data_IF_699289379741
#
_entry.id   IF_699289379741
#
_cell.length_a   1.000
_cell.length_b   1.000
_cell.length_c   1.000
_cell.angle_alpha   90.00
_cell.angle_beta   90.00
_cell.angle_gamma   90.00
#
_symmetry.space_group_name_H-M   'P 1'
#
loop_
_entity.id
_entity.type
_entity.pdbx_description
1 polymer ?
#
# COMPACT_ATOMS: atom_id res chain seq x y z
N UNK A 1 18.91 15.21 -10.83
CA UNK A 1 17.30 14.30 -10.44
C UNK A 1 17.52 13.88 -9.14
N UNK A 2 18.25 13.87 -8.26
CA UNK A 2 17.77 13.09 -6.98
C UNK A 2 17.25 14.36 -6.17
N UNK A 3 16.89 15.27 -6.14
CA UNK A 3 16.18 16.13 -5.46
C UNK A 3 14.63 16.04 -5.73
N UNK A 4 14.35 16.26 -6.54
CA UNK A 4 12.66 15.97 -6.73
C UNK A 4 12.47 14.31 -6.85
N UNK A 5 13.00 13.18 -6.50
CA UNK A 5 12.82 11.86 -6.09
C UNK A 5 12.64 11.98 -4.78
N UNK A 6 13.91 12.11 -4.14
CA UNK A 6 13.70 11.98 -2.64
C UNK A 6 12.72 13.33 -1.87
N UNK A 7 12.23 14.11 -2.61
CA UNK A 7 11.09 14.83 -2.33
C UNK A 7 9.96 14.06 -1.98
N UNK A 8 9.83 13.48 -3.13
CA UNK A 8 8.31 12.80 -3.58
C UNK A 8 8.36 11.42 -2.75
N UNK A 9 9.28 11.03 -2.41
CA UNK A 9 9.14 9.78 -1.66
C UNK A 9 9.55 10.24 -0.13
N UNK A 10 10.04 11.35 0.18
CA UNK A 10 9.40 11.88 1.54
C UNK A 10 7.73 12.54 1.68
N UNK A 11 7.23 12.64 0.78
CA UNK A 11 6.27 13.13 0.60
C UNK A 11 4.81 12.40 1.10
N UNK A 12 5.39 10.86 0.21
CA UNK A 12 4.72 9.90 -0.19
C UNK A 12 4.46 9.00 1.33
N UNK A 13 5.72 9.12 2.07
CA UNK A 13 6.18 8.59 2.98
C UNK A 13 5.40 9.72 4.57
N UNK A 14 5.12 10.64 4.33
CA UNK A 14 5.05 11.58 5.20
C UNK A 14 3.41 11.57 5.09
N UNK A 15 2.31 10.84 3.81
CA UNK A 15 1.52 10.84 3.97
C UNK A 15 0.46 10.03 4.55
N UNK A 16 1.57 8.69 4.04
CA UNK A 16 1.45 6.91 4.97
C UNK A 16 1.52 7.54 6.68
N UNK A 17 2.42 8.36 6.78
CA UNK A 17 2.59 8.43 8.37
C UNK A 17 1.49 9.26 8.69
N UNK A 18 0.89 9.95 8.26
CA UNK A 18 -0.50 10.91 8.93
C UNK A 18 -1.49 10.29 8.55
N UNK A 19 -1.87 8.91 7.97
CA UNK A 19 -2.85 8.17 8.08
C UNK A 19 -3.02 7.16 8.77
N UNK A 20 -1.65 6.57 9.37
CA UNK A 20 -1.45 6.14 10.18
C UNK A 20 -1.50 6.49 11.42
N UNK A 21 -0.99 7.82 12.04
CA UNK A 21 -1.42 8.44 13.28
C UNK A 21 -2.75 8.51 12.91
N UNK A 22 -3.46 8.87 12.37
CA UNK A 22 -4.88 8.95 12.35
C UNK A 22 -5.47 8.29 12.76
N UNK A 23 -5.86 6.20 12.28
CA UNK A 23 -5.56 5.31 12.39
C UNK A 23 -5.19 4.79 13.81
N UNK A 24 -4.33 5.21 13.96
CA UNK A 24 -3.82 5.05 16.09
C UNK A 24 -4.63 5.76 16.77
N UNK A 25 -5.34 7.15 16.25
CA UNK A 25 -5.82 7.88 17.18
C UNK A 25 -7.19 7.67 17.14
N UNK A 26 -7.72 7.02 16.29
CA UNK A 26 -8.82 6.56 16.14
C UNK A 26 -9.12 5.51 17.12
N UNK A 27 -8.33 4.38 17.07
CA UNK A 27 -8.05 3.26 18.02
C UNK A 27 -7.72 3.71 19.06
N UNK A 28 -7.08 4.46 19.60
CA UNK A 28 -7.56 5.30 21.16
C UNK A 28 -8.70 5.75 21.75
N UNK A 29 -9.59 6.22 20.53
CA UNK A 29 -10.97 6.17 21.00
C UNK A 29 -11.84 5.29 20.80
N UNK A 30 -11.76 4.21 20.27
CA UNK A 30 -12.06 3.00 20.44
C UNK A 30 -11.76 1.90 21.56
N UNK A 31 -10.59 2.40 22.22
CA UNK A 31 -10.28 1.80 23.23
C UNK A 31 -11.15 2.65 24.34
N UNK A 32 -10.80 3.87 24.84
CA UNK A 32 -11.55 4.35 25.51
C UNK A 32 -13.33 4.52 25.65
N UNK A 33 -13.80 4.81 24.47
CA UNK A 33 -15.54 4.47 24.65
C UNK A 33 -15.31 2.72 25.12
N UNK A 34 -14.58 1.59 24.60
CA UNK A 34 -14.83 0.19 24.60
C UNK A 34 -14.74 0.01 26.30
N UNK A 35 -13.75 1.23 26.92
CA UNK A 35 -13.71 0.90 28.63
C UNK A 35 -14.99 1.99 29.00
N UNK A 36 -15.02 3.00 28.68
CA UNK A 36 -16.13 3.64 29.21
C UNK A 36 -17.55 3.16 29.33
N UNK A 37 -17.58 2.42 28.52
CA UNK A 37 -19.24 1.34 28.04
C UNK A 37 -19.20 0.64 29.15
N UNK A 38 -18.22 0.07 29.74
CA UNK A 38 -18.24 -0.75 30.47
C UNK A 38 -18.95 -0.01 31.70
N UNK A 39 -18.49 1.06 31.91
CA UNK A 39 -18.75 1.88 33.40
C UNK A 39 -20.20 2.29 33.04
N UNK A 40 -20.89 1.45 33.49
CA UNK A 40 -22.37 1.83 33.47
C UNK A 40 -22.71 3.91 33.96
N UNK A 41 -22.13 4.26 35.02
CA UNK A 41 -22.14 5.48 35.42
C UNK A 41 -21.68 6.65 34.78
N UNK A 42 -20.47 6.39 33.56
CA UNK A 42 -20.06 7.47 32.82
C UNK A 42 -20.56 8.10 31.90
N UNK A 43 -22.13 6.50 31.29
CA UNK A 43 -22.62 7.07 30.13
C UNK A 43 -23.90 8.40 30.50
N UNK A 44 -24.00 8.38 31.98
CA UNK A 44 -24.87 9.31 32.36
C UNK A 44 -24.30 10.72 32.62
N UNK A 45 -23.35 10.47 32.55
CA UNK A 45 -22.43 12.27 33.72
C UNK A 45 -21.65 12.64 32.41
N UNK A 46 -21.49 11.78 31.21
CA UNK A 46 -20.71 12.54 30.37
C UNK A 46 -21.58 11.97 28.37
N UNK A 47 -22.46 12.56 28.44
CA UNK A 47 -23.16 12.05 27.20
C UNK A 47 -22.36 12.30 25.96
N UNK A 48 -21.00 12.70 25.84
CA UNK A 48 -20.13 12.70 24.67
C UNK A 48 -19.69 11.70 24.61
N UNK A 49 -19.25 10.50 25.45
CA UNK A 49 -19.05 9.02 25.81
C UNK A 49 -19.58 8.20 25.42
N UNK A 50 -21.26 8.27 24.82
CA UNK A 50 -22.06 7.47 24.34
C UNK A 50 -21.17 6.62 23.20
N UNK A 51 -21.69 5.19 23.82
CA UNK A 51 -20.90 4.27 22.59
C UNK A 51 -21.89 4.20 21.01
N UNK A 52 -22.70 4.52 21.62
CA UNK A 52 -23.94 4.53 19.82
C UNK A 52 -23.45 5.74 19.10
N UNK A 53 -22.57 6.86 19.54
CA UNK A 53 -21.77 7.94 18.71
C UNK A 53 -21.16 7.37 17.89
N UNK A 54 -20.09 6.06 18.11
CA UNK A 54 -18.49 5.49 17.57
C UNK A 54 -18.94 4.64 16.69
N UNK A 55 -19.37 4.30 16.21
CA UNK A 55 -19.42 2.92 15.36
C UNK A 55 -18.83 3.63 13.83
N UNK A 56 -19.15 4.63 13.61
CA UNK A 56 -17.87 5.14 12.37
C UNK A 56 -16.81 4.95 12.68
N UNK A 57 -15.93 4.99 14.38
CA UNK A 57 -14.58 4.64 14.36
C UNK A 57 -14.07 2.87 13.50
N UNK A 58 -14.91 2.13 13.79
CA UNK A 58 -14.61 1.05 12.83
C UNK A 58 -14.34 0.70 11.42
N UNK A 59 -15.65 1.34 10.79
CA UNK A 59 -15.78 2.08 9.90
C UNK A 59 -14.59 2.51 9.03
N UNK A 60 -13.71 3.60 9.72
CA UNK A 60 -12.62 5.04 9.50
C UNK A 60 -11.55 4.43 9.52
N UNK A 61 -11.04 3.64 10.38
CA UNK A 61 -10.41 2.37 10.74
C UNK A 61 -9.95 1.55 9.65
N UNK A 62 -11.15 0.40 9.26
CA UNK A 62 -10.82 -0.09 8.01
C UNK A 62 -10.77 0.59 6.83
N UNK A 63 -11.73 2.29 6.46
CA UNK A 63 -10.92 2.80 5.68
C UNK A 63 -9.34 3.34 5.56
N UNK A 64 -9.07 3.97 6.56
CA UNK A 64 -7.84 3.99 6.70
C UNK A 64 -6.35 2.97 6.60
N UNK A 65 -6.78 1.44 6.71
CA UNK A 65 -5.98 0.64 6.51
C UNK A 65 -6.22 0.27 5.43
N UNK A 66 -7.22 0.07 4.22
CA UNK A 66 -7.07 0.13 3.07
C UNK A 66 -6.67 0.88 2.22
N UNK A 67 -6.44 2.24 2.28
CA UNK A 67 -5.92 3.08 1.87
C UNK A 67 -4.17 3.28 2.14
N UNK A 68 -4.08 3.21 3.87
CA UNK A 68 -2.30 2.74 3.64
C UNK A 68 -2.08 1.50 2.91
N UNK A 69 -2.78 0.59 3.01
CA UNK A 69 -1.75 -0.66 2.00
C UNK A 69 -1.63 -0.12 0.67
N UNK A 70 -3.33 0.15 0.15
CA UNK A 70 -2.91 0.43 -1.41
C UNK A 70 -2.10 2.06 -1.72
N UNK A 71 -1.74 2.90 -1.40
CA UNK A 71 -1.06 3.90 -0.68
C UNK A 71 0.07 3.43 -0.81
N UNK A 72 0.30 3.00 0.44
CA UNK A 72 2.39 1.90 0.49
C UNK A 72 2.82 1.57 -0.76
N UNK A 73 1.67 0.63 -0.97
CA UNK A 73 2.18 -0.70 -2.30
C UNK A 73 2.01 0.17 -3.89
N UNK A 74 1.70 1.48 -3.84
CA UNK A 74 1.36 2.30 -5.07
C UNK A 74 3.21 3.29 -5.04
N UNK A 75 3.29 3.91 -4.02
CA UNK A 75 4.36 5.11 -3.77
C UNK A 75 5.75 4.37 -2.85
N UNK A 76 5.26 3.65 -2.09
CA UNK A 76 6.08 3.57 -0.73
C UNK A 76 6.98 2.14 -0.99
N UNK A 77 7.12 0.99 -1.63
CA UNK A 77 7.19 -0.45 -1.53
C UNK A 77 7.98 -0.18 -2.84
N UNK A 78 9.11 -1.13 -2.58
CA UNK A 78 10.49 -1.17 -3.66
C UNK A 78 10.12 -2.43 -4.31
N UNK A 79 10.82 -2.46 -5.29
CA UNK A 79 10.66 -3.85 -6.44
C UNK A 79 11.41 -4.94 -5.53
N UNK A 80 12.50 -4.54 -4.81
CA UNK A 80 13.03 -5.37 -4.05
C UNK A 80 12.26 -6.40 -3.17
N UNK A 81 11.16 -6.41 -2.59
CA UNK A 81 10.18 -6.71 -1.70
C UNK A 81 9.64 -8.22 -2.31
N UNK A 82 9.59 -7.93 -3.77
CA UNK A 82 8.68 -9.33 -4.48
C UNK A 82 9.74 -10.37 -4.51
N UNK A 83 9.32 -11.19 -3.97
CA UNK A 83 9.74 -12.59 -3.89
C UNK A 83 10.34 -12.77 -5.51
N UNK A 84 11.61 -13.19 -5.37
CA UNK A 84 11.96 -13.59 -7.03
C UNK A 84 12.59 -14.41 -6.83
N UNK A 85 12.11 -16.06 -7.62
CA UNK A 85 12.72 -16.87 -7.76
C UNK A 85 14.29 -17.16 -7.91
N UNK A 86 15.32 -16.88 -7.48
CA UNK A 86 16.93 -16.45 -7.64
C UNK A 86 17.58 -17.36 -7.99
N UNK A 87 17.43 -18.57 -7.78
CA UNK A 87 18.01 -19.33 -8.08
C UNK A 87 18.03 -19.83 -9.55
N UNK A 88 16.85 -19.74 -10.21
CA UNK A 88 16.74 -19.40 -11.41
C UNK A 88 16.64 -18.64 -12.16
N UNK A 89 17.11 -17.72 -12.14
CA UNK A 89 17.81 -16.02 -13.17
C UNK A 89 18.98 -16.00 -12.49
N UNK A 90 19.89 -16.60 -11.80
CA UNK A 90 21.34 -17.02 -11.86
C UNK A 90 22.18 -17.81 -12.38
N UNK A 91 21.10 -18.98 -13.56
CA UNK A 91 21.62 -20.05 -13.90
C UNK A 91 21.75 -19.70 -15.68
N UNK A 92 20.55 -18.56 -15.84
CA UNK A 92 20.28 -18.07 -17.17
C UNK A 92 21.02 -17.41 -18.04
N UNK A 93 21.70 -17.02 -19.17
CA UNK A 93 22.12 -16.08 -19.79
C UNK A 93 21.54 -14.89 -19.48
N UNK A 94 22.05 -14.15 -20.00
CA UNK A 94 21.82 -11.76 -19.73
C UNK A 94 20.39 -11.64 -20.71
N UNK A 95 20.45 -12.64 -21.75
CA UNK A 95 19.08 -12.21 -22.77
C UNK A 95 18.21 -12.86 -22.40
N UNK A 96 17.86 -14.36 -22.03
CA UNK A 96 16.75 -14.86 -21.49
C UNK A 96 16.42 -14.17 -19.97
N UNK A 97 17.72 -13.93 -19.02
CA UNK A 97 17.20 -13.00 -18.12
C UNK A 97 15.87 -11.40 -18.38
N UNK A 98 16.35 -11.15 -19.51
CA UNK A 98 16.32 -9.89 -19.98
C UNK A 98 14.60 -10.13 -20.21
N UNK A 99 14.42 -11.34 -21.23
CA UNK A 99 13.08 -11.91 -21.84
C UNK A 99 11.70 -12.05 -20.43
N UNK A 100 12.42 -12.86 -19.18
CA UNK A 100 11.76 -13.37 -18.01
C UNK A 100 11.32 -12.14 -17.20
N UNK A 101 12.30 -10.94 -17.46
CA UNK A 101 11.78 -9.72 -16.61
C UNK A 101 10.34 -8.81 -17.50
N UNK A 102 10.92 -8.48 -18.67
CA UNK A 102 9.67 -7.95 -19.69
C UNK A 102 8.36 -9.02 -19.69
N UNK A 103 8.60 -10.10 -19.62
CA UNK A 103 7.32 -11.36 -19.80
C UNK A 103 6.33 -10.97 -18.49
N UNK A 104 7.29 -11.20 -17.35
CA UNK A 104 6.49 -10.78 -15.81
C UNK A 104 6.27 -9.29 -15.63
N UNK A 105 7.14 -8.32 -16.46
CA UNK A 105 6.39 -7.32 -16.54
C UNK A 105 5.12 -6.84 -16.94
N UNK A 106 4.90 -7.64 -18.33
CA UNK A 106 3.96 -7.28 -18.90
C UNK A 106 2.72 -8.30 -18.10
N UNK A 107 2.69 -9.32 -18.06
CA UNK A 107 2.12 -10.12 -17.25
C UNK A 107 1.44 -9.66 -16.11
N UNK A 108 1.91 -9.06 -15.02
CA UNK A 108 1.50 -8.30 -14.21
C UNK A 108 0.69 -6.86 -14.63
N UNK A 109 1.30 -6.28 -15.61
CA UNK A 109 0.57 -4.81 -16.38
C UNK A 109 -1.13 -5.31 -16.84
N UNK A 110 -0.93 -6.32 -17.63
CA UNK A 110 -1.86 -6.98 -18.09
C UNK A 110 -3.35 -7.80 -16.85
N UNK A 111 -2.73 -8.24 -16.21
CA UNK A 111 -2.97 -8.63 -14.66
C UNK A 111 -4.01 -8.07 -13.64
N UNK A 112 -3.38 -6.87 -14.01
CA UNK A 112 -4.19 -5.54 -13.07
C UNK A 112 -4.89 -4.53 -13.94
N UNK A 113 -4.46 -4.68 -15.37
CA UNK A 113 -5.69 -4.10 -16.14
C UNK A 113 -6.76 -4.57 -16.22
N UNK A 114 -6.55 -5.73 -16.58
CA UNK A 114 -7.63 -7.07 -16.73
C UNK A 114 -8.99 -6.96 -15.51
N UNK A 115 -7.91 -7.09 -14.33
CA UNK A 115 -8.89 -6.65 -12.90
C UNK A 115 -9.78 -5.36 -12.95
N UNK A 116 -9.29 -4.85 -13.48
CA UNK A 116 -9.62 -3.29 -13.35
C UNK A 116 -11.27 -3.34 -13.81
N UNK A 117 -12.02 -3.76 -14.37
CA UNK A 117 -13.18 -3.85 -15.63
C UNK A 117 -13.83 -4.94 -14.64
N UNK A 118 -13.70 -6.19 -14.09
CA UNK A 118 -14.74 -6.90 -13.32
C UNK A 118 -14.91 -6.55 -11.76
N UNK A 119 -14.03 -5.61 -11.20
CA UNK A 119 -13.61 -4.95 -10.16
C UNK A 119 -14.71 -3.76 -10.12
N UNK A 120 -14.86 -2.49 -11.32
CA UNK A 120 -15.63 -2.14 -11.62
C UNK A 120 -17.13 -2.32 -11.36
N UNK A 121 -16.92 -2.76 -11.81
CA UNK A 121 -18.71 -3.83 -12.00
C UNK A 121 -19.18 -4.21 -10.83
N UNK A 122 -18.36 -5.03 -9.88
CA UNK A 122 -18.76 -5.31 -8.54
C UNK A 122 -18.68 -4.02 -7.59
N UNK A 123 -18.28 -3.24 -8.14
CA UNK A 123 -18.35 -1.63 -7.08
C UNK A 123 -19.50 -0.94 -8.10
N UNK A 124 -19.75 -1.19 -9.01
CA UNK A 124 -20.91 -0.49 -8.92
C UNK A 124 -22.38 -0.83 -8.12
N UNK A 125 -22.13 -2.20 -8.24
CA UNK A 125 -23.15 -2.64 -7.39
C UNK A 125 -23.07 -2.55 -6.08
N UNK A 126 -22.10 -2.47 -5.54
CA UNK A 126 -21.85 -1.80 -3.31
C UNK A 126 -21.96 -0.49 -3.45
N UNK A 127 -21.76 0.80 -4.91
CA UNK A 127 -22.16 1.81 -4.25
C UNK A 127 -23.67 1.91 -4.08
N UNK A 128 -25.20 1.36 -3.62
CA UNK A 128 -26.31 0.94 -3.53
C UNK A 128 -26.23 0.81 -1.66
N UNK A 129 -24.84 0.08 -1.28
CA UNK A 129 -24.70 0.27 -0.12
C UNK A 129 -23.95 1.23 0.97
N UNK A 130 -24.69 2.21 1.36
CA UNK A 130 -23.58 3.53 1.56
C UNK A 130 -23.45 3.12 3.04
N UNK A 131 -22.40 2.99 3.51
CA UNK A 131 -22.07 2.97 5.01
C UNK A 131 -22.72 3.80 5.62
N UNK A 132 -23.55 3.32 6.42
CA UNK A 132 -24.68 4.78 6.84
C UNK A 132 -24.13 5.10 8.11
N UNK A 133 -23.12 4.58 8.73
CA UNK A 133 -22.24 4.86 10.09
C UNK A 133 -21.01 6.35 9.44
N UNK A 134 -20.34 6.13 8.50
CA UNK A 134 -19.44 6.81 8.08
C UNK A 134 -20.03 8.58 7.35
N UNK A 135 -20.84 8.35 6.87
CA UNK A 135 -21.19 9.39 6.35
C UNK A 135 -22.12 10.37 7.66
N UNK A 136 -22.23 9.99 8.91
CA UNK A 136 -22.15 10.86 9.90
C UNK A 136 -21.09 11.93 10.22
N UNK A 137 -20.08 11.44 10.07
CA UNK A 137 -18.43 12.25 10.32
C UNK A 137 -18.01 13.22 9.22
N UNK A 138 -18.40 12.48 8.32
CA UNK A 138 -17.52 13.13 6.77
C UNK A 138 -18.74 13.87 5.82
N UNK A 139 -20.17 13.77 6.62
CA UNK A 139 -21.27 14.39 5.85
C UNK A 139 -21.78 13.18 4.61
N UNK A 140 -22.87 13.60 4.17
CA UNK A 140 -23.21 13.00 2.70
C UNK A 140 -22.91 12.94 1.35
N UNK A 141 -21.23 13.76 1.52
CA UNK A 141 -20.45 14.13 0.34
C UNK A 141 -19.50 13.47 -0.04
N UNK A 142 -19.51 12.61 0.98
CA UNK A 142 -18.10 11.36 0.70
C UNK A 142 -18.54 10.38 -0.11
N UNK A 143 -19.26 10.40 -1.18
CA UNK A 143 -19.56 9.28 -2.62
C UNK A 143 -18.82 8.75 -2.33
N UNK A 144 -18.88 6.94 -1.89
CA UNK A 144 -18.11 5.70 -2.24
C UNK A 144 -17.09 6.29 -3.12
N UNK A 145 -17.04 6.74 -4.29
CA UNK A 145 -16.02 7.04 -5.02
C UNK A 145 -14.52 7.47 -4.51
N UNK A 146 -14.92 8.63 -3.14
CA UNK A 146 -13.25 8.80 -2.66
C UNK A 146 -12.84 7.72 -2.00
N UNK A 147 -13.54 6.63 -1.42
CA UNK A 147 -13.20 5.34 -1.06
C UNK A 147 -12.14 4.67 -1.95
N UNK A 148 -12.88 4.59 -2.77
CA UNK A 148 -12.12 3.76 -4.08
C UNK A 148 -11.03 4.56 -5.00
N UNK A 149 -11.10 5.67 -4.92
CA UNK A 149 -10.08 6.58 -5.60
C UNK A 149 -8.64 5.61 -5.80
N UNK A 150 -7.94 5.37 -4.26
CA UNK A 150 -6.62 4.73 -4.14
C UNK A 150 -6.56 3.55 -4.74
N UNK A 151 -8.03 2.44 -4.62
CA UNK A 151 -7.75 1.28 -5.59
C UNK A 151 -7.37 1.87 -6.82
N UNK A 152 -8.21 2.84 -7.54
CA UNK A 152 -7.96 2.96 -8.90
C UNK A 152 -6.58 3.71 -9.18
N UNK A 153 -5.90 4.59 -8.09
CA UNK A 153 -4.58 4.93 -7.91
C UNK A 153 -3.72 4.00 -8.17
N UNK A 154 -3.61 2.56 -7.30
CA UNK A 154 -3.00 1.63 -7.31
C UNK A 154 -2.87 1.24 -8.85
N UNK A 155 -4.15 0.44 -9.36
CA UNK A 155 -3.99 -0.19 -10.30
C UNK A 155 -3.45 0.83 -12.06
N UNK A 156 -3.57 2.60 -11.43
CA UNK A 156 -2.77 2.79 -12.83
C UNK A 156 -1.67 2.86 -12.21
N UNK A 157 -0.55 3.25 -11.15
CA UNK A 157 0.16 3.85 -10.44
C UNK A 157 1.16 2.30 -10.81
N UNK A 158 0.88 1.02 -10.26
CA UNK A 158 1.59 0.27 -10.60
C UNK A 158 2.25 -0.19 -11.90
N UNK A 159 0.51 -0.30 -12.92
CA UNK A 159 0.78 -0.59 -14.27
C UNK A 159 1.78 0.25 -14.70
N UNK A 160 1.86 1.36 -14.60
CA UNK A 160 3.24 2.57 -15.08
C UNK A 160 4.01 2.20 -14.88
N UNK A 161 4.54 1.69 -13.56
CA UNK A 161 5.76 1.60 -12.84
C UNK A 161 5.96 0.33 -13.59
N UNK A 162 5.29 -0.84 -13.81
CA UNK A 162 5.96 -2.00 -14.03
C UNK A 162 6.08 -1.79 -16.49
N UNK A 163 5.09 -1.11 -16.61
CA UNK A 163 5.47 -0.75 -17.61
C UNK A 163 6.55 0.37 -17.89
N UNK A 164 7.01 0.72 -17.17
CA UNK A 164 8.41 1.57 -16.93
C UNK A 164 9.30 -0.08 -17.37
N UNK A 165 9.64 -0.48 -16.35
CA UNK A 165 10.25 -1.34 -15.87
C UNK A 165 10.85 -2.08 -17.56
N UNK A 166 9.64 -2.78 -17.71
CA UNK A 166 9.15 -3.33 -18.98
C UNK A 166 10.39 -2.97 -20.45
N UNK A 167 9.91 -1.31 -20.55
CA UNK A 167 10.47 -0.70 -21.63
C UNK A 167 11.84 -0.20 -20.76
N UNK A 168 12.18 -0.07 -19.48
CA UNK A 168 13.75 0.16 -19.19
C UNK A 168 14.70 -1.15 -19.37
N UNK A 169 14.26 -2.14 -19.44
CA UNK A 169 14.72 -3.81 -19.40
C UNK A 169 14.63 -3.73 -20.82
N UNK A 170 13.59 -3.50 -21.71
CA UNK A 170 14.12 -3.35 -23.22
C UNK A 170 15.51 -2.70 -23.82
N UNK A 171 14.86 -1.41 -23.52
CA UNK A 171 16.43 -0.51 -23.80
C UNK A 171 18.04 -0.55 -23.31
N UNK A 172 17.89 -1.06 -22.00
CA UNK A 172 19.33 -1.02 -21.15
C UNK A 172 19.83 -2.27 -20.99
N UNK A 173 19.22 -3.26 -21.24
CA UNK A 173 19.14 -4.80 -20.75
C UNK A 173 18.94 -4.95 -19.51
N UNK A 174 19.42 -6.36 -19.16
CA UNK A 174 19.01 -6.63 -17.48
C UNK A 174 20.61 -6.33 -16.80
N UNK A 175 20.92 -5.83 -16.57
CA UNK A 175 22.71 -5.73 -16.27
C UNK A 175 22.21 -4.94 -15.23
N UNK A 176 21.31 -3.71 -15.27
CA UNK A 176 20.81 -2.77 -13.54
C UNK A 176 20.90 -3.64 -12.69
N UNK A 177 19.97 -4.85 -12.54
CA UNK A 177 19.55 -5.87 -11.46
C UNK A 177 20.79 -6.32 -11.53
N UNK A 178 21.73 -7.29 -11.68
CA UNK A 178 22.98 -7.83 -11.38
C UNK A 178 23.77 -6.89 -10.38
N UNK A 179 24.18 -5.73 -10.72
CA UNK A 179 25.19 -4.25 -9.63
C UNK A 179 24.41 -4.60 -8.18
N UNK A 180 23.04 -4.48 -8.38
CA UNK A 180 22.14 -4.27 -7.25
C UNK A 180 22.67 -5.71 -6.28
N UNK A 181 22.44 -7.01 -6.55
CA UNK A 181 22.70 -8.17 -6.06
C UNK A 181 24.30 -8.12 -5.37
N UNK A 182 25.23 -8.09 -6.58
CA UNK A 182 26.84 -7.86 -5.57
C UNK A 182 26.29 -6.99 -4.66
N UNK A 183 26.28 -5.03 -4.92
CA UNK A 183 26.27 -4.58 -3.32
C UNK A 183 25.40 -5.33 -2.40
N UNK A 184 24.80 -5.84 -2.47
CA UNK A 184 23.55 -6.66 -0.99
C UNK A 184 24.26 -7.79 -0.17
N UNK A 185 25.06 -8.62 -1.50
CA UNK A 185 26.03 -9.74 -0.93
C UNK A 185 26.88 -9.35 -0.61
N UNK A 186 28.34 -8.52 -1.08
CA UNK A 186 28.98 -7.43 -0.07
C UNK A 186 28.52 -7.05 0.79
N UNK A 187 27.54 -5.77 1.24
CA UNK A 187 26.87 -5.27 2.34
C UNK A 187 26.70 -6.58 3.46
N UNK A 188 25.99 -7.42 3.02
CA UNK A 188 25.81 -9.02 3.91
C UNK A 188 26.96 -9.15 4.17
N UNK A 189 27.79 -9.70 3.70
CA UNK A 189 29.18 -10.21 3.85
C UNK A 189 29.82 -9.41 5.14
N UNK A 190 30.03 -7.87 5.00
CA UNK A 190 30.75 -7.04 5.57
C UNK A 190 30.13 -6.99 7.30
N UNK A 191 28.28 -7.15 7.08
CA UNK A 191 27.64 -7.64 8.11
C UNK A 191 28.12 -8.80 8.73
N UNK A 192 28.26 -9.70 8.34
CA UNK A 192 28.34 -10.93 8.64
C UNK A 192 29.55 -11.06 9.61
N UNK A 193 31.01 -10.42 8.70
CA UNK A 193 32.14 -10.57 9.30
C UNK A 193 32.49 -9.37 10.49
N UNK A 194 31.63 -8.47 10.04
CA UNK A 194 31.91 -7.49 11.76
C UNK A 194 30.64 -8.02 12.75
N UNK A 195 29.98 -9.23 12.43
CA UNK A 195 29.05 -9.72 13.90
C UNK A 195 29.78 -11.25 14.70
N UNK A 196 31.18 -11.44 14.25
CA UNK A 196 31.87 -12.56 14.15
C UNK A 196 31.34 -13.82 14.59
N UNK A 197 31.73 -14.70 14.84
CA UNK A 197 31.57 -16.12 15.31
C UNK A 197 31.56 -15.80 16.82
N UNK A 198 30.25 -16.06 17.11
CA UNK A 198 29.63 -16.57 18.35
C UNK A 198 30.16 -18.02 18.76
#
# INVERSE_FOLDING_TARGET
MGTITRWFSRATEFVAAIMMAAMFATFIIQITIRYTARLSWVGEAVPFLAPDRYGWTLEFCLLMWVWIVFWGNSFIVRQRDHVTFDILYTHVSPDVRKWFAIISGIAVCVALLASVEPTWSRFAILRLKSTATLDQLFGPNLKMRGVFSIYIAFLVIVALRYSWRAINAFRHGAEADLHHYSEIAEETDEEFKKAGPK
#
